data_IF_060194016203
#
_entry.id   IF_060194016203
#
_cell.length_a   1.000
_cell.length_b   1.000
_cell.length_c   1.000
_cell.angle_alpha   90.00
_cell.angle_beta   90.00
_cell.angle_gamma   90.00
#
_symmetry.space_group_name_H-M   'P 1'
#
loop_
_entity.id
_entity.type
_entity.pdbx_description
1 polymer ?
#
# COMPACT_ATOMS: atom_id res chain seq x y z
N UNK A 1 4.05 -30.40 5.93
CA UNK A 1 3.11 -29.82 6.78
C UNK A 1 4.05 -28.29 6.32
N UNK A 2 3.15 -27.20 5.41
CA UNK A 2 3.41 -25.92 4.60
C UNK A 2 3.94 -25.15 5.68
N UNK A 3 5.25 -24.68 5.39
CA UNK A 3 5.57 -23.37 6.61
C UNK A 3 4.61 -22.35 6.20
N UNK A 4 3.81 -21.59 7.20
CA UNK A 4 3.37 -20.56 7.23
C UNK A 4 4.54 -19.06 6.91
N UNK A 5 4.50 -19.27 5.60
CA UNK A 5 5.09 -17.74 5.27
C UNK A 5 4.52 -16.44 6.00
N UNK A 6 5.55 -15.91 7.11
CA UNK A 6 5.56 -14.88 7.57
C UNK A 6 4.53 -13.45 7.65
N UNK A 7 3.55 -13.54 8.14
CA UNK A 7 2.67 -12.65 8.10
C UNK A 7 3.20 -11.45 8.14
N UNK A 8 3.76 -10.66 6.56
CA UNK A 8 4.81 -9.42 6.98
C UNK A 8 3.67 -8.37 7.79
N UNK A 9 2.13 -8.94 7.55
CA UNK A 9 1.12 -7.75 8.14
C UNK A 9 0.72 -8.12 9.66
N UNK A 10 1.57 -9.10 10.06
CA UNK A 10 1.52 -9.27 11.71
C UNK A 10 2.27 -8.43 12.39
N UNK A 11 3.49 -8.26 11.42
CA UNK A 11 4.62 -7.62 12.23
C UNK A 11 4.75 -5.90 12.41
N UNK A 12 3.44 -4.82 11.51
CA UNK A 12 3.23 -3.86 11.52
C UNK A 12 2.76 -3.71 12.76
N UNK A 13 3.01 -3.57 13.43
CA UNK A 13 2.72 -2.70 14.73
C UNK A 13 1.99 -1.16 14.47
N UNK A 14 0.38 -1.39 13.46
CA UNK A 14 0.42 0.18 12.78
C UNK A 14 -0.33 0.90 14.61
N UNK A 15 -0.23 1.98 14.51
CA UNK A 15 -0.59 2.83 15.49
C UNK A 15 -2.29 3.14 15.49
N UNK A 16 -2.77 3.15 14.12
CA UNK A 16 -4.40 3.26 14.04
C UNK A 16 -3.81 2.30 12.71
N UNK A 17 -4.86 0.81 12.79
CA UNK A 17 -4.63 -0.33 12.29
C UNK A 17 -6.08 0.32 11.42
N UNK A 18 -6.55 1.00 10.78
CA UNK A 18 -7.60 1.24 9.91
C UNK A 18 -7.06 0.38 8.26
N UNK A 19 -7.67 -0.87 8.75
CA UNK A 19 -7.70 -1.76 7.79
C UNK A 19 -8.95 -1.09 7.17
N UNK A 20 -9.18 -0.17 5.92
CA UNK A 20 -9.95 0.41 5.34
C UNK A 20 -9.77 -1.08 4.12
N UNK A 21 -11.03 -1.50 4.32
CA UNK A 21 -11.28 -2.61 3.08
C UNK A 21 -11.98 -1.25 1.93
N UNK A 22 -11.40 -1.21 0.63
CA UNK A 22 -12.33 -0.17 -0.33
C UNK A 22 -13.29 -1.06 -0.91
N UNK A 23 -14.60 -0.79 -0.32
CA UNK A 23 -15.82 -1.48 -0.99
C UNK A 23 -16.11 -1.37 -2.88
N UNK A 24 -16.36 -2.03 -3.23
CA UNK A 24 -16.54 -1.41 -4.50
C UNK A 24 -18.27 -0.82 -4.88
N UNK A 25 -18.21 0.49 -4.95
CA UNK A 25 -19.07 1.80 -4.76
C UNK A 25 -19.92 1.52 -6.20
N UNK A 26 -19.65 1.16 -7.10
CA UNK A 26 -20.55 0.08 -8.83
C UNK A 26 -19.98 -1.37 -8.98
N UNK A 27 -21.28 -1.53 -9.71
CA UNK A 27 -20.82 -3.09 -10.56
C UNK A 27 -20.40 -2.17 -12.16
N UNK A 28 -19.32 -3.16 -12.42
CA UNK A 28 -18.14 -2.86 -13.33
C UNK A 28 -18.17 -4.47 -14.06
N UNK A 29 -18.71 -4.95 -15.01
CA UNK A 29 -18.93 -6.14 -16.08
C UNK A 29 -17.40 -6.67 -15.85
N UNK A 30 -16.70 -5.65 -16.58
CA UNK A 30 -15.05 -5.67 -17.58
C UNK A 30 -14.37 -6.07 -16.35
N UNK A 31 -14.57 -5.42 -14.96
CA UNK A 31 -13.58 -5.90 -14.15
C UNK A 31 -13.73 -7.14 -12.70
N UNK A 32 -15.17 -7.55 -12.99
CA UNK A 32 -15.99 -8.39 -12.41
C UNK A 32 -15.95 -8.03 -10.84
N UNK A 33 -16.63 -7.47 -10.78
CA UNK A 33 -16.58 -6.24 -9.66
C UNK A 33 -17.88 -6.14 -9.58
N UNK A 34 -18.55 -6.51 -8.08
CA UNK A 34 -20.18 -6.13 -7.88
C UNK A 34 -19.95 -5.11 -7.11
N UNK A 35 -20.97 -4.40 -6.82
CA UNK A 35 -21.55 -3.64 -5.85
C UNK A 35 -21.39 -4.22 -4.58
N UNK A 36 -20.80 -3.63 -3.43
CA UNK A 36 -20.41 -3.73 -1.89
C UNK A 36 -19.44 -4.65 -1.71
N UNK A 37 -18.33 -5.70 -3.26
CA UNK A 37 -17.78 -6.37 -3.04
C UNK A 37 -16.25 -6.17 -2.42
N UNK A 38 -15.39 -6.36 -1.61
CA UNK A 38 -14.07 -5.81 -1.11
C UNK A 38 -13.03 -5.96 -1.93
N UNK A 39 -12.57 -5.13 -2.60
CA UNK A 39 -11.37 -5.01 -3.62
C UNK A 39 -10.17 -4.80 -3.10
N UNK A 40 -9.92 -3.95 -2.34
CA UNK A 40 -8.29 -3.71 -1.83
C UNK A 40 -8.39 -3.06 -0.06
N UNK A 41 -7.20 -3.31 0.37
CA UNK A 41 -6.81 -2.47 1.33
C UNK A 41 -5.68 -1.82 1.31
N UNK A 42 -5.81 -0.86 2.08
CA UNK A 42 -5.12 0.34 2.41
C UNK A 42 -4.75 0.28 3.97
N UNK A 43 -3.36 1.10 4.35
CA UNK A 43 -3.01 1.12 5.32
C UNK A 43 -2.35 2.26 5.75
N UNK A 44 -2.48 3.13 6.72
CA UNK A 44 -1.86 4.30 7.05
C UNK A 44 -0.82 4.28 7.93
N UNK A 45 0.38 4.37 8.10
CA UNK A 45 1.60 3.75 8.86
C UNK A 45 2.13 5.66 9.11
N UNK A 46 2.40 5.95 9.94
CA UNK A 46 2.89 7.27 10.65
C UNK A 46 4.32 6.64 11.63
N UNK A 47 5.05 7.63 11.95
CA UNK A 47 5.65 8.13 12.56
C UNK A 47 7.48 7.09 12.52
N UNK A 48 8.12 6.60 13.31
CA UNK A 48 9.66 5.61 12.45
C UNK A 48 9.74 4.73 11.23
N UNK A 49 8.72 4.14 12.08
CA UNK A 49 8.13 2.74 10.80
C UNK A 49 7.61 2.89 9.29
N UNK A 50 7.03 4.44 9.49
CA UNK A 50 6.82 5.20 7.91
C UNK A 50 8.14 5.09 7.29
N UNK A 51 8.89 5.66 8.01
CA UNK A 51 10.55 6.30 7.31
C UNK A 51 10.92 4.96 6.96
N UNK A 52 11.17 4.41 7.82
CA UNK A 52 11.83 2.63 7.86
C UNK A 52 10.88 2.25 6.13
N UNK A 53 10.02 2.14 6.33
CA UNK A 53 9.19 1.75 4.90
C UNK A 53 9.71 1.86 3.94
N UNK A 54 9.82 3.86 3.82
CA UNK A 54 9.89 5.14 3.09
C UNK A 54 11.27 4.89 2.39
N UNK A 55 11.91 4.37 3.20
CA UNK A 55 13.58 4.13 3.22
C UNK A 55 13.90 2.61 1.79
N UNK A 56 13.38 2.06 2.76
CA UNK A 56 13.19 0.23 1.95
C UNK A 56 12.91 0.46 0.48
N UNK A 57 11.65 1.35 0.39
CA UNK A 57 10.65 1.50 -0.98
C UNK A 57 12.12 2.52 -1.78
N UNK A 58 12.41 3.42 -1.27
CA UNK A 58 13.37 4.11 -2.19
C UNK A 58 14.46 3.53 -2.77
N UNK A 59 14.81 2.64 -1.70
CA UNK A 59 16.09 1.56 -2.17
C UNK A 59 15.63 0.75 -3.83
N UNK A 60 14.74 0.15 -3.61
CA UNK A 60 13.66 -0.08 -4.56
C UNK A 60 13.71 0.16 -5.94
N UNK A 61 13.53 2.17 -6.15
CA UNK A 61 13.58 2.93 -6.98
C UNK A 61 14.66 3.57 -7.27
N UNK A 62 15.97 3.06 -6.50
CA UNK A 62 17.61 3.55 -7.12
C UNK A 62 17.53 5.33 -6.28
N UNK A 63 16.87 5.63 -5.27
CA UNK A 63 16.59 7.20 -4.86
C UNK A 63 16.18 7.91 -5.91
N UNK A 64 15.72 7.37 -7.32
CA UNK A 64 15.11 8.63 -8.18
C UNK A 64 13.56 8.04 -8.49
N UNK A 65 13.20 9.86 -8.23
CA UNK A 65 11.44 10.09 -8.92
C UNK A 65 11.62 10.75 -9.93
N UNK A 66 10.89 10.68 -10.62
CA UNK A 66 10.28 11.56 -11.95
C UNK A 66 9.40 12.97 -11.28
N UNK A 67 9.59 14.05 -11.86
CA UNK A 67 9.33 15.29 -11.49
C UNK A 67 7.30 15.14 -11.43
N UNK A 68 6.94 14.51 -12.62
CA UNK A 68 5.54 14.32 -12.08
C UNK A 68 4.98 13.55 -10.47
N UNK A 69 5.86 13.05 -9.92
CA UNK A 69 5.69 12.19 -9.06
C UNK A 69 4.90 13.35 -7.86
N UNK A 70 5.54 13.97 -8.01
CA UNK A 70 5.38 15.46 -6.77
C UNK A 70 4.40 16.15 -7.50
N UNK A 71 3.35 16.10 -6.53
CA UNK A 71 1.67 17.22 -6.13
C UNK A 71 2.29 18.50 -6.15
N UNK A 72 1.53 19.83 -6.26
CA UNK A 72 1.22 20.80 -5.98
C UNK A 72 1.39 21.35 -4.78
N UNK A 73 1.07 19.92 -3.95
CA UNK A 73 0.98 20.74 -2.43
C UNK A 73 2.26 19.77 -1.71
N UNK A 74 3.15 18.98 -2.07
CA UNK A 74 3.93 18.50 -1.24
C UNK A 74 4.62 17.32 -1.24
N UNK A 75 3.09 17.07 -1.72
CA UNK A 75 3.32 15.14 -1.31
C UNK A 75 3.94 15.00 -2.94
N UNK A 76 3.97 13.43 -2.28
CA UNK A 76 4.70 12.40 -3.41
C UNK A 76 4.26 11.50 -3.55
N UNK A 77 4.27 10.25 -4.67
CA UNK A 77 3.94 8.76 -4.36
C UNK A 77 4.59 8.45 -5.58
N UNK A 78 4.99 7.00 -5.35
CA UNK A 78 5.62 5.88 -6.24
C UNK A 78 4.96 4.78 -5.68
N UNK A 79 4.86 3.63 -7.04
CA UNK A 79 4.46 2.16 -6.99
C UNK A 79 5.61 1.03 -7.14
N UNK A 80 5.49 0.48 -6.29
CA UNK A 80 6.44 -1.07 -6.25
C UNK A 80 5.11 -2.10 -6.67
N UNK A 81 6.10 -2.45 -7.67
CA UNK A 81 5.07 -3.47 -7.92
C UNK A 81 5.16 -5.10 -7.58
N UNK A 82 6.70 -5.12 -7.24
CA UNK A 82 7.18 -6.49 -6.56
C UNK A 82 7.61 -6.14 -4.71
N UNK A 83 6.68 -7.36 -3.70
CA UNK A 83 7.26 -7.36 -2.90
C UNK A 83 7.54 -8.58 -2.32
N UNK A 84 8.77 -8.70 -2.36
CA UNK A 84 9.26 -10.04 -2.07
C UNK A 84 9.89 -10.31 -0.25
#
# INVERSE_FOLDING_TARGET
>A
MAAKKSDVMRKIKIDKLVLNISVGEYTVRAFSIRRNDQIACHVTVRGAKAAEILEKGLKVKEFELKANNFSATGNFGFGIEEQY
#
